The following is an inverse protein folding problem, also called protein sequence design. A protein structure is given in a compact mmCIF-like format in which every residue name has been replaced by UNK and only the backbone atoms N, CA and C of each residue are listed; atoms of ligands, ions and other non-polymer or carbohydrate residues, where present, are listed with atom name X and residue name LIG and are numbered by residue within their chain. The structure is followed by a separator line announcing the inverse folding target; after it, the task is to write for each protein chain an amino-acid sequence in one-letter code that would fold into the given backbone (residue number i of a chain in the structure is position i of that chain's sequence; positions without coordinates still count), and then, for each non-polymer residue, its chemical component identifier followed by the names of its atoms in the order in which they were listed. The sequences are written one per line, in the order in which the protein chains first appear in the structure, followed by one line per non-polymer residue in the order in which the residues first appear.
data_IF_117924648166
#
_entry.id   IF_117924648166
#
_cell.length_a   1.000
_cell.length_b   1.000
_cell.length_c   1.000
_cell.angle_alpha   90.00
_cell.angle_beta   90.00
_cell.angle_gamma   90.00
#
_symmetry.space_group_name_H-M   'P 1'
#
loop_
_entity.id
_entity.type
_entity.pdbx_description
1 polymer ?
#
# COMPACT_ATOMS: atom_id res chain seq x y z
N UNK A 1 15.15 -35.02 17.58
CA UNK A 1 16.14 -34.38 16.75
C UNK A 1 15.42 -33.85 16.27
N UNK A 2 15.16 -32.37 15.48
CA UNK A 2 14.01 -31.99 14.45
C UNK A 2 14.60 -32.14 13.50
N UNK A 3 12.86 -32.28 12.66
CA UNK A 3 12.69 -33.01 11.54
C UNK A 3 13.13 -31.34 10.63
N UNK A 4 13.85 -31.80 9.45
CA UNK A 4 14.00 -30.86 8.62
C UNK A 4 12.67 -31.27 7.73
N UNK A 5 11.96 -29.51 7.17
CA UNK A 5 11.35 -29.59 6.14
C UNK A 5 11.84 -28.89 4.85
N UNK A 6 12.28 -29.89 3.85
CA UNK A 6 12.94 -29.67 2.43
C UNK A 6 11.89 -28.97 1.54
N UNK A 7 10.51 -29.07 2.09
CA UNK A 7 9.58 -28.80 1.13
C UNK A 7 9.16 -27.32 0.97
N UNK A 8 9.83 -26.69 2.06
CA UNK A 8 9.62 -25.18 1.68
C UNK A 8 10.63 -24.49 0.71
N UNK A 9 12.01 -24.59 1.57
CA UNK A 9 12.77 -24.09 0.83
C UNK A 9 12.64 -24.18 -0.89
N UNK A 10 12.20 -25.67 -1.54
CA UNK A 10 12.36 -25.97 -2.86
C UNK A 10 11.52 -25.26 -3.16
N UNK A 11 10.08 -24.74 -2.90
CA UNK A 11 9.49 -23.78 -3.94
C UNK A 11 9.75 -22.01 -4.04
N UNK A 12 10.32 -22.07 -2.78
CA UNK A 12 11.03 -20.39 -2.87
C UNK A 12 12.22 -20.32 -3.76
N UNK A 13 13.43 -21.26 -4.07
CA UNK A 13 13.95 -21.33 -5.25
C UNK A 13 13.11 -21.18 -6.45
N UNK A 14 12.58 -22.51 -6.76
CA UNK A 14 11.45 -22.33 -7.64
C UNK A 14 11.10 -20.92 -8.53
N UNK A 15 10.42 -20.27 -7.22
CA UNK A 15 9.80 -18.83 -7.49
C UNK A 15 11.05 -17.96 -7.62
N UNK A 16 11.83 -17.86 -6.89
CA UNK A 16 13.25 -16.96 -7.68
C UNK A 16 13.80 -17.56 -8.87
N UNK A 17 13.65 -18.62 -9.28
CA UNK A 17 14.31 -19.11 -10.39
C UNK A 17 13.52 -18.77 -11.46
N UNK A 18 12.32 -18.73 -11.60
CA UNK A 18 10.96 -18.18 -12.39
C UNK A 18 10.67 -16.72 -12.39
N UNK A 19 10.76 -15.85 -11.15
CA UNK A 19 10.71 -14.57 -11.09
C UNK A 19 12.47 -14.05 -12.14
N UNK A 20 13.37 -14.73 -11.96
CA UNK A 20 14.35 -14.45 -12.85
C UNK A 20 14.38 -14.48 -13.90
N UNK A 21 14.17 -15.90 -14.66
CA UNK A 21 13.52 -15.89 -15.96
C UNK A 21 12.64 -14.95 -16.52
N UNK A 22 11.22 -14.77 -15.83
CA UNK A 22 10.13 -13.83 -16.32
C UNK A 22 10.95 -12.31 -16.62
N UNK A 23 12.16 -11.74 -15.20
CA UNK A 23 12.50 -10.45 -15.50
C UNK A 23 13.81 -10.54 -16.86
N UNK A 24 14.58 -11.53 -16.83
CA UNK A 24 14.87 -11.78 -17.94
C UNK A 24 14.47 -11.69 -19.40
N UNK A 25 13.15 -12.48 -19.44
CA UNK A 25 12.49 -12.31 -21.02
C UNK A 25 11.98 -10.70 -21.09
N UNK A 26 11.37 -10.21 -20.14
CA UNK A 26 10.60 -9.29 -20.37
C UNK A 26 11.76 -8.02 -20.97
N UNK A 27 12.97 -8.09 -20.40
CA UNK A 27 14.29 -7.23 -20.54
C UNK A 27 14.72 -7.86 -21.82
N UNK A 28 14.67 -9.28 -22.29
CA UNK A 28 14.70 -9.30 -23.96
C UNK A 28 13.48 -8.91 -24.37
N UNK A 29 12.45 -8.95 -24.58
CA UNK A 29 11.42 -8.42 -25.18
C UNK A 29 11.56 -6.61 -25.09
N UNK A 30 11.70 -5.97 -24.34
CA UNK A 30 12.27 -4.75 -23.87
C UNK A 30 13.31 -4.05 -25.44
N UNK A 31 13.98 -4.90 -25.13
CA UNK A 31 15.38 -4.47 -26.14
C UNK A 31 15.57 -5.07 -27.41
N UNK A 32 14.15 -5.92 -28.04
CA UNK A 32 13.56 -5.86 -29.30
C UNK A 32 12.75 -5.15 -29.89
N UNK A 33 11.76 -4.55 -28.95
CA UNK A 33 11.11 -3.71 -28.96
C UNK A 33 11.84 -2.17 -29.31
N UNK A 34 12.64 -1.97 -28.58
CA UNK A 34 13.74 -0.65 -28.61
C UNK A 34 14.21 -0.62 -29.83
N UNK A 35 14.85 -1.88 -30.29
CA UNK A 35 15.41 -1.94 -32.00
C UNK A 35 14.23 -2.00 -33.25
N UNK A 36 13.29 -2.59 -33.19
CA UNK A 36 12.18 -2.10 -33.99
C UNK A 36 11.53 -0.92 -34.21
N UNK A 37 11.58 -0.20 -32.64
CA UNK A 37 10.92 1.04 -32.92
C UNK A 37 12.06 1.70 -33.80
N UNK A 38 13.10 1.60 -32.98
CA UNK A 38 14.50 2.67 -33.81
C UNK A 38 14.62 2.36 -35.06
N UNK A 39 13.97 0.87 -35.28
CA UNK A 39 14.40 0.53 -37.20
C UNK A 39 13.22 1.38 -37.56
N UNK A 40 11.92 1.43 -37.12
CA UNK A 40 10.94 2.30 -37.69
C UNK A 40 11.00 3.51 -37.78
N UNK A 41 11.65 4.31 -37.16
CA UNK A 41 11.73 5.67 -37.12
C UNK A 41 12.66 5.63 -37.87
N UNK A 42 13.47 4.92 -38.53
CA UNK A 42 15.15 4.93 -39.46
C UNK A 42 14.21 5.42 -40.47
N UNK A 43 13.35 3.99 -41.14
CA UNK A 43 12.55 3.89 -42.39
C UNK A 43 11.42 4.72 -42.58
N UNK A 44 10.88 5.85 -41.80
CA UNK A 44 9.44 6.72 -41.59
C UNK A 44 10.69 8.08 -42.02
N UNK A 45 12.06 7.81 -41.99
CA UNK A 45 12.69 9.31 -42.68
C UNK A 45 12.83 10.37 -41.86
N UNK A 46 12.71 10.38 -40.35
CA UNK A 46 12.44 11.40 -39.26
C UNK A 46 13.72 11.37 -38.97
N UNK A 47 14.35 12.49 -38.74
CA UNK A 47 15.78 12.82 -38.67
C UNK A 47 16.08 13.21 -36.79
N UNK A 48 14.34 13.69 -36.28
CA UNK A 48 14.60 13.09 -35.03
C UNK A 48 13.39 12.28 -33.75
N UNK A 49 12.85 10.99 -34.67
CA UNK A 49 12.45 10.11 -34.06
C UNK A 49 13.10 9.28 -33.36
N UNK A 50 14.98 9.35 -33.31
CA UNK A 50 15.63 8.80 -32.47
C UNK A 50 15.85 8.85 -31.19
N UNK A 51 15.54 10.39 -30.73
CA UNK A 51 15.44 11.37 -29.83
C UNK A 51 14.12 11.01 -29.02
N UNK A 52 12.76 11.51 -29.47
CA UNK A 52 11.77 11.00 -29.15
C UNK A 52 11.03 9.78 -28.76
N UNK A 53 11.53 8.12 -29.28
CA UNK A 53 11.30 7.25 -29.09
C UNK A 53 12.31 7.28 -28.15
N UNK A 54 13.30 7.52 -27.98
CA UNK A 54 14.50 7.28 -26.43
C UNK A 54 14.01 7.96 -25.52
N UNK A 55 13.53 9.47 -25.41
CA UNK A 55 12.87 10.04 -24.69
C UNK A 55 11.60 9.93 -23.62
N UNK A 56 10.60 9.53 -24.88
CA UNK A 56 9.28 8.85 -24.13
C UNK A 56 9.68 7.55 -23.40
N UNK A 57 10.75 6.54 -23.91
CA UNK A 57 10.92 5.81 -23.28
C UNK A 57 11.60 6.02 -21.76
N UNK A 58 12.63 6.90 -21.80
CA UNK A 58 13.11 7.46 -20.21
C UNK A 58 12.38 7.98 -19.50
N UNK A 59 10.85 8.86 -20.18
CA UNK A 59 9.81 9.39 -19.11
C UNK A 59 9.00 8.18 -18.84
N UNK A 60 8.58 7.35 -19.64
CA UNK A 60 7.88 5.95 -19.34
C UNK A 60 8.58 5.07 -18.23
N UNK A 61 9.83 5.07 -18.22
CA UNK A 61 10.12 4.10 -17.02
C UNK A 61 10.36 5.01 -15.97
N UNK A 62 11.21 6.54 -16.28
CA UNK A 62 10.72 7.12 -15.11
C UNK A 62 8.92 7.38 -14.12
N UNK A 63 8.02 7.63 -15.09
CA UNK A 63 7.16 7.52 -14.97
C UNK A 63 6.18 6.36 -14.09
N UNK A 64 6.96 5.09 -14.74
CA UNK A 64 6.99 4.08 -13.70
C UNK A 64 7.19 3.82 -12.47
N UNK A 65 8.65 4.00 -12.06
CA UNK A 65 9.24 3.95 -10.67
C UNK A 65 8.38 5.19 -10.03
N UNK A 66 8.13 6.51 -10.80
CA UNK A 66 7.81 7.58 -10.16
C UNK A 66 6.09 7.23 -9.18
N UNK A 67 5.15 6.83 -10.41
CA UNK A 67 4.20 6.07 -9.91
C UNK A 67 3.93 4.92 -8.79
N UNK A 68 5.36 3.78 -8.97
CA UNK A 68 5.89 2.83 -7.91
C UNK A 68 6.17 3.55 -6.22
N UNK A 69 7.20 4.57 -6.35
CA UNK A 69 7.30 5.29 -5.26
C UNK A 69 6.28 5.95 -4.67
N UNK A 70 4.92 6.58 -5.47
CA UNK A 70 4.28 7.34 -5.19
C UNK A 70 3.18 6.71 -4.26
N UNK A 71 2.83 5.33 -4.41
CA UNK A 71 2.09 4.33 -4.49
C UNK A 71 2.62 3.62 -3.14
N UNK A 72 3.65 3.59 -2.64
CA UNK A 72 4.46 2.90 -1.86
C UNK A 72 4.96 3.88 -0.38
N UNK A 73 5.43 5.25 -0.86
CA UNK A 73 5.34 6.22 0.02
C UNK A 73 3.83 6.23 0.74
N UNK A 74 2.71 6.12 0.06
CA UNK A 74 1.23 6.38 0.32
C UNK A 74 0.59 5.12 1.42
N UNK A 75 0.93 4.39 1.05
CA UNK A 75 1.03 3.00 1.57
C UNK A 75 1.62 3.25 2.64
N UNK A 76 2.70 3.84 2.97
CA UNK A 76 3.68 3.97 4.23
C UNK A 76 3.58 4.85 5.07
N UNK A 77 2.62 6.25 4.72
CA UNK A 77 1.99 7.03 5.37
C UNK A 77 0.60 6.16 6.10
N UNK A 78 -0.39 5.40 5.12
CA UNK A 78 -1.25 4.84 5.85
C UNK A 78 -0.91 4.17 7.01
N UNK A 79 -0.23 3.40 6.61
CA UNK A 79 0.39 2.52 7.73
C UNK A 79 1.11 3.06 9.28
N UNK A 80 1.49 4.30 8.71
CA UNK A 80 2.03 4.80 9.74
C UNK A 80 0.93 5.84 10.28
N UNK A 81 -0.05 6.52 9.49
CA UNK A 81 -1.32 6.44 10.40
C UNK A 81 -2.53 5.66 11.24
N UNK A 82 -2.72 4.60 10.89
CA UNK A 82 -2.91 3.24 11.22
C UNK A 82 -2.23 3.43 12.04
N UNK A 83 -1.16 3.30 12.47
CA UNK A 83 -0.42 2.71 14.18
C UNK A 83 -0.60 3.61 14.74
N UNK A 84 -0.30 4.63 14.38
CA UNK A 84 -0.39 6.12 15.46
C UNK A 84 -1.68 6.12 15.65
N UNK A 85 -3.44 6.07 15.01
CA UNK A 85 -4.40 5.32 15.58
C UNK A 85 -4.77 4.48 16.24
N UNK A 86 -4.03 3.74 16.62
CA UNK A 86 -3.96 2.21 16.73
C UNK A 86 -3.38 2.55 18.44
N UNK A 87 -2.44 3.37 18.57
CA UNK A 87 -1.77 3.48 19.39
C UNK A 87 -1.88 4.82 20.51
N UNK A 88 -2.84 5.50 19.91
CA UNK A 88 -3.85 6.46 20.27
C UNK A 88 -4.99 6.10 20.87
N UNK A 89 -5.07 5.82 22.03
CA UNK A 89 -6.55 5.14 22.77
C UNK A 89 -7.80 5.79 22.21
N UNK A 90 -8.58 5.45 21.33
CA UNK A 90 -9.60 6.05 21.29
C UNK A 90 -10.02 6.06 22.40
N UNK A 91 -9.98 7.30 23.30
CA UNK A 91 -11.03 7.40 24.34
C UNK A 91 -12.28 8.34 23.79
N UNK A 92 -13.56 6.65 23.29
CA UNK A 92 -14.24 7.28 23.72
C UNK A 92 -14.70 8.48 24.52
N UNK A 93 -15.40 9.22 24.36
CA UNK A 93 -15.59 10.71 25.12
C UNK A 93 -15.26 9.64 26.51
N UNK A 94 -14.57 10.87 27.21
CA UNK A 94 -14.69 10.75 28.69
C UNK A 94 -15.73 10.89 29.20
N UNK A 95 -16.99 11.28 28.45
CA UNK A 95 -18.42 11.76 28.98
C UNK A 95 -19.11 9.90 29.21
N UNK A 96 -19.65 9.71 30.35
CA UNK A 96 -20.03 8.51 30.64
C UNK A 96 -21.65 8.63 29.58
N UNK A 97 -20.94 7.52 29.01
CA UNK A 97 -22.40 6.85 28.43
C UNK A 97 -23.61 6.83 28.94
N UNK A 98 -24.54 7.10 28.51
CA UNK A 98 -25.91 7.60 29.01
C UNK A 98 -26.92 6.13 29.60
N UNK A 99 -25.82 4.95 28.83
CA UNK A 99 -26.40 3.70 29.81
C UNK A 99 -25.38 3.19 30.68
N UNK A 100 -23.76 3.76 30.98
CA UNK A 100 -23.14 3.58 32.14
C UNK A 100 -23.43 3.79 33.66
N UNK A 101 -24.83 3.72 33.97
CA UNK A 101 -25.55 3.61 35.10
C UNK A 101 -24.85 3.61 36.61
N UNK A 102 -23.68 2.82 36.43
CA UNK A 102 -22.71 2.40 37.64
C UNK A 102 -21.65 3.61 37.73
N UNK A 103 -21.63 4.49 36.96
CA UNK A 103 -20.45 5.65 36.75
C UNK A 103 -21.11 6.68 37.81
N UNK A 104 -20.10 7.12 38.93
CA UNK A 104 -20.62 8.34 40.17
C UNK A 104 -21.17 9.51 39.56
N UNK A 105 -20.46 9.79 38.08
CA UNK A 105 -21.10 11.00 37.78
C UNK A 105 -22.57 10.89 36.59
N UNK A 106 -23.09 9.80 36.54
CA UNK A 106 -24.17 9.74 35.93
C UNK A 106 -25.49 9.78 36.29
N UNK A 107 -25.64 10.20 37.55
CA UNK A 107 -26.36 10.85 38.24
C UNK A 107 -26.88 12.46 38.05
N UNK A 108 -25.11 13.19 37.76
CA UNK A 108 -24.94 14.85 37.46
C UNK A 108 -25.54 14.96 36.16
N UNK A 109 -24.63 14.12 35.04
CA UNK A 109 -25.03 14.70 33.49
C UNK A 109 -26.36 14.21 33.83
N UNK A 110 -27.13 13.07 33.94
CA UNK A 110 -28.58 12.44 33.63
C UNK A 110 -29.55 12.93 34.81
N UNK A 111 -29.89 14.47 35.32
CA UNK A 111 -30.51 14.39 36.84
C UNK A 111 -32.35 14.11 36.52
N UNK A 112 -32.49 14.08 34.91
CA UNK A 112 -34.02 13.57 34.56
C UNK A 112 -34.57 12.21 34.75
N UNK A 113 -33.62 11.50 34.65
CA UNK A 113 -33.50 10.19 34.38
C UNK A 113 -33.71 9.20 35.68
N UNK A 114 -33.41 9.97 36.78
CA UNK A 114 -33.68 10.11 38.05
C UNK A 114 -35.45 10.54 38.89
N UNK A 115 -35.74 9.59 39.58
CA UNK A 115 -36.89 10.42 41.08
C UNK A 115 -36.20 11.33 41.78
N UNK A 116 -36.72 12.17 42.67
CA UNK A 116 -36.24 12.96 43.94
C UNK A 116 -35.62 11.81 44.74
N UNK A 117 -36.07 10.90 44.71
CA UNK A 117 -35.21 9.75 45.97
C UNK A 117 -33.85 9.36 44.95
N UNK A 118 -33.34 9.27 43.90
CA UNK A 118 -32.19 8.73 43.21
C UNK A 118 -32.31 7.62 42.78
N UNK A 119 -34.05 6.95 42.18
CA UNK A 119 -33.71 5.61 42.02
C UNK A 119 -34.42 6.20 40.25
N UNK A 120 -33.59 5.11 39.66
CA UNK A 120 -34.29 5.44 38.42
C UNK A 120 -35.92 5.09 37.81
N UNK A 121 -36.46 6.34 36.86
CA UNK A 121 -37.78 6.11 36.56
C UNK A 121 -37.98 5.70 35.55
#
# INVERSE_FOLDING_TARGET
MPTQQPVQNSRAHRWAYACGLSVKRSYRRLKTFESRVVERAETAGVPAGKFLVRGSFLTAKFALFGAFLFVSFWLFVLMCTIVVFAAVPFQGSDTPDSDDLDDPMHRTSWPERYDKWGSLK
#
